data_IF_486312178228
#
_entry.id   IF_486312178228
#
_cell.length_a   1.000
_cell.length_b   1.000
_cell.length_c   1.000
_cell.angle_alpha   90.00
_cell.angle_beta   90.00
_cell.angle_gamma   90.00
#
_symmetry.space_group_name_H-M   'P 1'
#
loop_
_entity.id
_entity.type
_entity.pdbx_description
1 polymer ?
#
# COMPACT_ATOMS: atom_id res chain seq x y z
N UNK A 1 -24.76 17.40 -14.44
CA UNK A 1 -24.36 16.21 -14.02
C UNK A 1 -24.71 15.36 -15.07
N UNK A 2 -23.55 15.08 -15.95
CA UNK A 2 -23.94 14.16 -16.57
C UNK A 2 -24.14 12.65 -16.52
N UNK A 3 -24.74 12.11 -16.15
CA UNK A 3 -25.90 10.38 -16.15
C UNK A 3 -25.36 9.52 -17.28
N UNK A 4 -24.34 10.13 -18.38
CA UNK A 4 -24.29 8.99 -18.99
C UNK A 4 -22.84 8.49 -18.72
N UNK A 5 -23.43 6.94 -19.15
CA UNK A 5 -22.29 5.95 -18.90
C UNK A 5 -21.81 5.14 -19.84
N UNK A 6 -20.93 4.32 -19.86
CA UNK A 6 -20.38 2.94 -20.42
C UNK A 6 -20.12 1.70 -19.83
N UNK A 7 -20.73 0.63 -19.95
CA UNK A 7 -20.39 -0.56 -19.03
C UNK A 7 -20.34 -1.69 -20.40
N UNK A 8 -19.00 -2.01 -19.92
CA UNK A 8 -18.72 -3.51 -21.07
C UNK A 8 -18.80 -4.45 -20.26
N UNK A 9 -19.54 -5.86 -20.34
CA UNK A 9 -19.84 -7.01 -20.09
C UNK A 9 -18.88 -7.71 -20.80
N UNK A 10 -18.28 -8.63 -19.66
CA UNK A 10 -17.23 -9.53 -20.72
C UNK A 10 -16.98 -10.61 -20.46
N UNK A 11 -17.19 -11.77 -20.97
CA UNK A 11 -16.81 -13.12 -20.56
C UNK A 11 -15.87 -13.17 -21.73
N UNK A 12 -14.88 -14.16 -20.67
CA UNK A 12 -13.83 -14.65 -21.41
C UNK A 12 -13.66 -16.02 -21.30
N UNK A 13 -13.13 -16.62 -22.05
CA UNK A 13 -13.37 -18.27 -22.03
C UNK A 13 -11.36 -18.34 -22.47
N UNK A 14 -11.43 -19.78 -22.32
CA UNK A 14 -9.82 -20.63 -22.85
C UNK A 14 -9.19 -19.45 -21.88
N UNK A 15 -8.92 -18.96 -21.21
CA UNK A 15 -8.03 -18.00 -20.13
C UNK A 15 -7.16 -19.06 -19.61
N UNK A 16 -6.32 -18.53 -19.04
CA UNK A 16 -4.89 -19.52 -18.51
C UNK A 16 -5.34 -19.50 -16.71
N UNK A 17 -5.57 -21.26 -16.32
CA UNK A 17 -5.78 -21.47 -14.85
C UNK A 17 -5.22 -20.67 -13.76
N UNK A 18 -4.09 -20.77 -14.33
CA UNK A 18 -2.60 -20.17 -13.04
C UNK A 18 -3.33 -19.01 -12.38
N UNK A 19 -3.25 -17.86 -13.44
CA UNK A 19 -3.69 -16.54 -13.83
C UNK A 19 -5.27 -16.11 -13.21
N UNK A 20 -5.92 -17.03 -13.72
CA UNK A 20 -7.57 -17.31 -12.74
C UNK A 20 -7.34 -17.45 -11.56
N UNK A 21 -6.38 -18.40 -10.96
CA UNK A 21 -6.31 -18.67 -9.13
C UNK A 21 -5.73 -17.67 -8.50
N UNK A 22 -4.82 -17.19 -8.98
CA UNK A 22 -4.06 -15.99 -8.61
C UNK A 22 -4.20 -14.81 -7.90
N UNK A 23 -4.80 -14.40 -6.55
CA UNK A 23 -5.41 -13.10 -6.33
C UNK A 23 -4.47 -11.89 -6.67
N UNK A 24 -3.50 -11.93 -6.15
CA UNK A 24 -2.36 -10.77 -6.48
C UNK A 24 -1.82 -10.77 -7.60
N UNK A 25 -1.99 -11.74 -8.90
CA UNK A 25 -1.84 -11.29 -10.09
C UNK A 25 -3.59 -10.73 -10.51
N UNK A 26 -4.06 -11.24 -10.47
CA UNK A 26 -5.54 -10.46 -10.85
C UNK A 26 -5.93 -8.91 -10.40
N UNK A 27 -5.44 -9.10 -9.34
CA UNK A 27 -5.13 -7.97 -8.60
C UNK A 27 -4.74 -6.36 -9.33
N UNK A 28 -3.03 -6.91 -9.58
CA UNK A 28 -2.53 -6.49 -10.42
C UNK A 28 -3.18 -5.91 -11.88
N UNK A 29 -3.33 -6.88 -12.66
CA UNK A 29 -4.13 -6.61 -13.71
C UNK A 29 -5.14 -5.72 -13.77
N UNK A 30 -6.00 -5.85 -12.83
CA UNK A 30 -7.25 -5.18 -12.55
C UNK A 30 -7.19 -3.66 -12.22
N UNK A 31 -5.86 -3.13 -11.33
CA UNK A 31 -5.31 -2.30 -11.08
C UNK A 31 -4.60 -1.44 -11.97
N UNK A 32 -4.09 -2.16 -13.06
CA UNK A 32 -3.05 -1.76 -13.98
C UNK A 32 -3.88 -1.52 -14.90
N UNK A 33 -5.39 -1.96 -15.63
CA UNK A 33 -6.09 -1.91 -16.37
C UNK A 33 -6.83 -0.22 -15.95
N UNK A 34 -6.91 -0.29 -14.52
CA UNK A 34 -7.75 0.78 -13.86
C UNK A 34 -6.43 2.71 -14.24
N UNK A 35 -5.77 1.98 -13.90
CA UNK A 35 -4.45 3.02 -13.76
C UNK A 35 -4.76 3.62 -15.99
N UNK A 36 -4.74 2.62 -16.65
CA UNK A 36 -4.45 3.14 -17.97
C UNK A 36 -5.50 4.00 -18.38
N UNK A 37 -7.01 3.38 -17.97
CA UNK A 37 -8.02 3.95 -18.33
C UNK A 37 -8.02 5.20 -17.63
N UNK A 38 -6.92 6.06 -16.97
CA UNK A 38 -6.81 7.01 -15.93
C UNK A 38 -8.13 7.41 -15.12
N UNK A 39 -8.30 5.79 -14.22
CA UNK A 39 -9.35 6.09 -13.42
C UNK A 39 -8.73 6.30 -12.14
N UNK A 40 -9.24 6.87 -10.84
CA UNK A 40 -8.74 6.69 -9.37
C UNK A 40 -9.52 5.54 -8.63
N UNK A 41 -8.08 4.73 -8.21
CA UNK A 41 -8.99 3.37 -7.57
C UNK A 41 -9.18 3.92 -5.69
N UNK A 42 -9.93 3.73 -5.48
CA UNK A 42 -11.17 4.11 -4.30
C UNK A 42 -10.20 2.63 -3.54
N UNK A 43 -10.95 1.89 -4.03
CA UNK A 43 -10.84 0.54 -3.03
C UNK A 43 -10.56 -0.68 -4.20
N UNK A 44 -10.09 -1.42 -3.21
CA UNK A 44 -9.94 -3.31 -4.11
C UNK A 44 -10.41 -4.15 -2.86
N UNK A 45 -10.93 -5.40 -3.31
CA UNK A 45 -11.45 -6.11 -2.76
C UNK A 45 -10.93 -7.67 -3.41
N UNK A 46 -10.52 -8.85 -2.74
CA UNK A 46 -10.38 -10.13 -3.59
C UNK A 46 -10.95 -11.22 -2.57
N UNK A 47 -11.52 -12.11 -3.08
CA UNK A 47 -12.06 -13.23 -2.16
C UNK A 47 -11.32 -14.14 -3.05
N UNK A 48 -10.83 -15.08 -2.64
CA UNK A 48 -10.53 -16.73 -2.70
C UNK A 48 -11.14 -17.47 -2.11
N UNK A 49 -12.02 -18.16 -3.15
CA UNK A 49 -13.11 -19.19 -2.84
C UNK A 49 -12.07 -20.71 -2.44
N UNK A 50 -12.43 -22.13 -1.69
CA UNK A 50 -11.64 -23.45 -1.48
C UNK A 50 -12.59 -23.95 -2.10
N UNK A 51 -12.43 -25.07 -2.98
CA UNK A 51 -10.77 -25.02 -3.72
C UNK A 51 -10.33 -24.26 -4.40
N UNK A 52 -11.09 -23.37 -4.98
CA UNK A 52 -10.14 -22.90 -6.66
C UNK A 52 -11.23 -21.61 -6.64
N UNK A 53 -10.99 -20.43 -7.57
CA UNK A 53 -11.94 -19.55 -7.85
C UNK A 53 -11.74 -18.20 -6.87
N UNK A 54 -11.89 -17.11 -7.83
CA UNK A 54 -11.60 -15.55 -7.03
C UNK A 54 -13.38 -14.49 -7.39
N UNK A 55 -13.36 -13.99 -6.68
CA UNK A 55 -14.25 -12.80 -6.58
C UNK A 55 -13.24 -11.24 -6.14
N UNK A 56 -13.39 -10.85 -7.39
CA UNK A 56 -12.47 -9.59 -7.08
C UNK A 56 -13.55 -7.95 -7.35
N UNK A 57 -13.21 -6.81 -6.75
CA UNK A 57 -13.79 -5.92 -7.18
C UNK A 57 -12.83 -4.71 -7.11
N UNK A 58 -12.84 -3.80 -7.54
CA UNK A 58 -12.21 -2.44 -7.54
C UNK A 58 -13.28 -1.38 -7.50
N UNK A 59 -13.57 -0.42 -6.78
CA UNK A 59 -13.90 0.66 -6.41
C UNK A 59 -13.52 2.05 -6.82
N UNK A 60 -14.05 2.64 -8.33
CA UNK A 60 -13.50 3.58 -8.77
C UNK A 60 -14.31 4.61 -8.49
N UNK A 61 -13.42 6.38 -8.32
CA UNK A 61 -14.13 7.71 -8.19
C UNK A 61 -15.64 7.51 -8.78
N UNK A 62 -15.74 6.98 -9.90
CA UNK A 62 -16.67 7.36 -10.29
C UNK A 62 -17.13 5.78 -11.20
N UNK A 63 -16.53 4.96 -10.74
CA UNK A 63 -16.65 3.39 -11.90
C UNK A 63 -16.56 2.29 -10.58
N UNK A 64 -16.56 1.47 -11.66
CA UNK A 64 -16.02 0.05 -11.10
C UNK A 64 -15.38 -1.06 -12.04
N UNK A 65 -14.44 -2.07 -11.91
CA UNK A 65 -14.37 -3.01 -12.08
C UNK A 65 -14.41 -4.46 -11.57
N UNK A 66 -14.90 -4.92 -11.86
CA UNK A 66 -15.50 -6.76 -11.00
C UNK A 66 -14.89 -7.84 -11.89
N UNK A 67 -14.33 -9.16 -11.11
CA UNK A 67 -13.91 -10.56 -11.94
C UNK A 67 -14.37 -10.90 -11.01
N UNK A 68 -15.10 -12.67 -12.02
CA UNK A 68 -15.79 -13.28 -10.99
C UNK A 68 -14.52 -14.61 -12.14
N UNK A 69 -13.75 -15.61 -11.13
CA UNK A 69 -13.09 -16.86 -11.87
C UNK A 69 -13.33 -17.95 -11.74
N UNK A 70 -13.45 -19.06 -12.67
CA UNK A 70 -14.01 -20.74 -12.70
C UNK A 70 -12.52 -21.00 -13.29
N UNK A 71 -11.26 -21.40 -12.60
CA UNK A 71 -10.15 -21.85 -13.22
C UNK A 71 -10.51 -22.93 -14.02
N UNK A 72 -11.22 -23.89 -12.88
CA UNK A 72 -11.75 -25.19 -13.86
C UNK A 72 -12.27 -25.12 -14.85
N UNK A 73 -13.14 -24.47 -15.31
CA UNK A 73 -13.59 -24.34 -17.07
C UNK A 73 -12.86 -23.11 -17.83
N UNK A 74 -11.90 -22.73 -17.27
CA UNK A 74 -11.14 -21.65 -17.89
C UNK A 74 -11.47 -20.09 -18.38
N UNK A 75 -12.61 -20.38 -17.35
CA UNK A 75 -13.73 -19.29 -17.45
C UNK A 75 -13.69 -17.87 -16.29
N UNK A 76 -13.75 -16.60 -16.93
CA UNK A 76 -14.13 -15.58 -16.10
C UNK A 76 -14.47 -14.51 -16.58
N UNK A 77 -16.06 -13.83 -15.51
CA UNK A 77 -16.64 -13.04 -16.11
C UNK A 77 -16.08 -11.64 -15.37
N UNK A 78 -16.53 -10.50 -16.46
CA UNK A 78 -16.08 -9.38 -15.74
C UNK A 78 -16.99 -7.80 -16.06
N UNK A 79 -16.91 -7.14 -15.60
CA UNK A 79 -17.99 -5.72 -15.47
C UNK A 79 -16.94 -4.96 -15.46
N UNK A 80 -17.30 -3.84 -16.57
CA UNK A 80 -16.38 -2.26 -16.51
C UNK A 80 -17.50 -1.83 -16.97
N UNK A 81 -17.38 -0.77 -15.58
CA UNK A 81 -18.61 0.19 -15.70
C UNK A 81 -17.97 1.86 -15.25
N UNK A 82 -17.75 2.85 -16.11
CA UNK A 82 -17.48 3.58 -16.12
C UNK A 82 -18.80 4.88 -15.94
N UNK A 83 -18.79 6.06 -15.68
CA UNK A 83 -19.70 7.46 -16.13
C UNK A 83 -18.49 8.28 -16.94
N UNK A 84 -19.83 9.06 -17.30
CA UNK A 84 -18.77 9.94 -18.56
C UNK A 84 -18.47 9.31 -19.82
N UNK A 85 -18.03 10.19 -20.73
CA UNK A 85 -17.69 9.81 -22.39
C UNK A 85 -16.43 8.87 -22.37
N UNK A 86 -15.24 8.03 -21.19
CA UNK A 86 -14.65 7.75 -21.41
C UNK A 86 -14.64 6.56 -22.20
N UNK A 87 -13.41 5.81 -23.08
CA UNK A 87 -13.72 5.31 -24.19
C UNK A 87 -12.89 4.04 -23.42
N UNK A 88 -13.81 2.78 -22.90
CA UNK A 88 -13.11 1.94 -22.02
C UNK A 88 -12.59 0.29 -23.18
N UNK A 89 -13.51 0.37 -23.96
CA UNK A 89 -13.61 -1.09 -24.87
C UNK A 89 -12.08 -1.28 -25.50
N UNK A 90 -10.92 -0.52 -25.31
CA UNK A 90 -9.82 -1.01 -25.59
C UNK A 90 -8.88 -1.51 -24.53
N UNK A 91 -9.27 -0.66 -23.34
CA UNK A 91 -9.37 -1.55 -22.11
C UNK A 91 -9.19 -2.69 -21.46
N UNK A 92 -10.74 -2.74 -22.02
CA UNK A 92 -11.26 -4.28 -22.10
C UNK A 92 -10.47 -5.01 -22.68
N UNK A 93 -10.12 -5.25 -24.32
CA UNK A 93 -9.18 -5.68 -24.91
C UNK A 93 -8.23 -5.96 -24.22
N UNK A 94 -7.67 -5.50 -23.56
CA UNK A 94 -6.09 -5.08 -23.20
C UNK A 94 -6.07 -6.23 -21.46
N UNK A 95 -7.17 -6.36 -20.85
CA UNK A 95 -7.24 -6.89 -19.66
C UNK A 95 -7.97 -8.73 -20.85
N UNK A 96 -8.66 -8.72 -21.52
CA UNK A 96 -8.93 -10.03 -22.20
C UNK A 96 -7.28 -11.02 -22.10
N UNK A 97 -6.45 -9.98 -23.11
CA UNK A 97 -5.25 -10.54 -23.15
C UNK A 97 -4.26 -10.94 -22.10
N UNK A 98 -4.38 -10.34 -20.60
CA UNK A 98 -3.34 -10.46 -19.95
C UNK A 98 -4.04 -11.25 -19.65
N UNK A 99 -5.68 -11.90 -19.35
CA UNK A 99 -5.95 -12.84 -18.85
C UNK A 99 -5.91 -14.57 -19.45
N UNK A 100 -4.76 -13.82 -20.77
CA UNK A 100 -4.55 -15.22 -21.80
C UNK A 100 -5.61 -15.87 -22.36
N UNK A 101 -7.01 -14.66 -22.57
CA UNK A 101 -8.18 -15.46 -23.30
C UNK A 101 -7.94 -15.54 -24.27
N UNK A 102 -8.26 -16.54 -25.48
CA UNK A 102 -8.40 -17.09 -26.36
C UNK A 102 -9.54 -16.65 -27.23
N UNK A 103 -10.54 -16.72 -26.47
CA UNK A 103 -12.26 -16.00 -26.88
C UNK A 103 -12.83 -15.17 -25.98
N UNK A 104 -13.24 -14.23 -26.50
CA UNK A 104 -14.14 -13.81 -25.57
C UNK A 104 -15.22 -13.01 -26.73
N UNK A 105 -16.68 -12.79 -25.45
CA UNK A 105 -17.96 -12.19 -25.81
C UNK A 105 -17.53 -10.73 -24.96
N UNK A 106 -18.23 -9.73 -25.88
CA UNK A 106 -18.04 -8.17 -25.29
C UNK A 106 -19.06 -7.81 -26.08
N UNK A 107 -19.84 -7.33 -24.50
CA UNK A 107 -20.99 -6.44 -24.75
C UNK A 107 -20.69 -5.31 -24.28
N UNK A 108 -20.78 -3.65 -25.21
CA UNK A 108 -20.79 -2.20 -24.81
C UNK A 108 -22.44 -1.51 -24.24
N UNK A 109 -22.56 -1.33 -23.42
CA UNK A 109 -23.75 -0.97 -22.82
C UNK A 109 -23.72 0.19 -22.94
N UNK A 110 -24.30 1.42 -23.69
CA UNK A 110 -24.57 2.90 -23.14
C UNK A 110 -25.54 3.00 -22.08
N UNK A 111 -25.55 3.70 -20.92
CA UNK A 111 -25.63 4.07 -19.80
C UNK A 111 -26.50 5.18 -19.30
N UNK A 112 -27.74 5.53 -19.21
CA UNK A 112 -27.93 6.75 -18.60
C UNK A 112 -28.92 7.55 -19.51
N UNK A 113 -29.20 7.05 -20.81
CA UNK A 113 -30.10 7.84 -22.28
C UNK A 113 -31.15 8.35 -21.29
N UNK A 114 -31.71 9.64 -21.49
CA UNK A 114 -32.86 9.94 -21.17
C UNK A 114 -33.93 9.85 -22.02
N UNK A 115 -34.65 8.61 -22.27
CA UNK A 115 -35.96 8.40 -22.54
C UNK A 115 -36.56 7.35 -22.11
N UNK A 116 -37.21 7.79 -20.82
CA UNK A 116 -38.38 6.66 -20.11
C UNK A 116 -39.33 8.29 -19.13
N UNK A 117 -40.40 7.97 -19.65
CA UNK A 117 -41.34 9.13 -18.81
C UNK A 117 -41.24 8.14 -17.11
N UNK A 118 -41.01 8.72 -16.11
CA UNK A 118 -41.35 8.96 -14.75
C UNK A 118 -41.79 7.60 -14.42
N UNK A 119 -40.91 6.93 -13.67
CA UNK A 119 -41.05 5.87 -12.42
C UNK A 119 -41.33 6.83 -11.36
N UNK A 120 -42.40 6.23 -10.93
CA UNK A 120 -43.35 6.65 -9.50
C UNK A 120 -41.96 6.62 -8.18
N UNK A 121 -41.93 7.44 -7.78
CA UNK A 121 -41.48 7.57 -5.72
C UNK A 121 -41.64 6.28 -5.39
N UNK A 122 -40.65 6.22 -4.93
CA UNK A 122 -40.05 5.75 -3.09
C UNK A 122 -38.40 5.92 -3.19
N UNK A 123 -38.61 7.00 -2.50
CA UNK A 123 -37.54 7.80 -1.70
C UNK A 123 -37.56 6.97 -0.31
N UNK A 124 -37.14 5.62 -0.10
CA UNK A 124 -36.48 5.27 0.72
C UNK A 124 -35.14 6.31 0.84
N UNK A 125 -34.51 7.17 1.82
CA UNK A 125 -33.28 7.50 2.44
C UNK A 125 -32.18 6.50 2.93
N UNK A 126 -31.43 5.71 1.59
CA UNK A 126 -30.05 5.08 2.61
C UNK A 126 -29.45 6.10 3.40
N UNK A 127 -29.49 6.22 4.57
CA UNK A 127 -28.40 7.16 4.94
C UNK A 127 -27.13 6.47 4.67
N UNK A 128 -26.21 7.24 4.45
CA UNK A 128 -24.88 7.01 3.84
C UNK A 128 -23.95 6.27 5.03
N UNK A 129 -23.80 5.39 4.57
CA UNK A 129 -22.64 4.44 5.92
C UNK A 129 -21.16 5.02 5.11
N UNK A 130 -20.92 6.16 6.15
CA UNK A 130 -19.88 6.54 5.87
C UNK A 130 -18.27 5.07 5.51
N UNK A 131 -17.87 5.62 4.64
CA UNK A 131 -17.07 4.62 4.18
C UNK A 131 -15.35 5.30 5.34
N UNK A 132 -15.45 4.47 6.50
CA UNK A 132 -14.63 4.81 7.45
C UNK A 132 -13.26 4.74 7.03
N UNK A 133 -12.26 5.89 6.49
CA UNK A 133 -10.96 5.96 6.60
C UNK A 133 -9.67 5.68 7.17
N UNK A 134 -8.81 5.54 7.32
CA UNK A 134 -7.57 4.85 8.20
C UNK A 134 -7.24 6.55 9.20
N UNK A 135 -7.84 7.56 8.98
CA UNK A 135 -7.62 8.96 9.21
C UNK A 135 -8.56 9.43 10.82
N UNK A 136 -9.45 8.32 10.90
CA UNK A 136 -10.82 8.14 12.08
C UNK A 136 -10.69 6.82 12.68
N UNK A 137 -11.62 6.65 13.49
CA UNK A 137 -11.44 4.96 14.58
C UNK A 137 -11.53 4.42 13.60
N UNK A 138 -11.69 4.07 11.96
CA UNK A 138 -11.84 2.99 11.29
C UNK A 138 -10.95 1.78 11.52
N UNK A 139 -9.77 1.46 12.10
CA UNK A 139 -8.70 0.27 12.55
C UNK A 139 -9.15 -0.22 13.74
N UNK A 140 -9.98 0.50 14.90
CA UNK A 140 -10.72 0.34 16.07
C UNK A 140 -11.56 -0.50 15.79
N UNK A 141 -12.62 0.08 15.29
CA UNK A 141 -14.20 0.04 14.82
C UNK A 141 -14.06 -1.44 14.26
N UNK A 142 -12.84 -1.83 13.06
CA UNK A 142 -12.57 -3.34 11.90
C UNK A 142 -12.17 -4.34 13.45
N UNK A 143 -11.37 -3.77 14.24
CA UNK A 143 -10.55 -4.95 15.18
C UNK A 143 -11.72 -5.19 16.31
N UNK A 144 -12.69 -4.09 16.50
CA UNK A 144 -13.86 -4.51 17.60
C UNK A 144 -15.00 -5.45 16.63
N UNK A 145 -14.91 -5.18 15.30
CA UNK A 145 -15.66 -6.69 14.57
C UNK A 145 -15.54 -7.60 14.64
N UNK A 146 -13.71 -7.57 14.24
CA UNK A 146 -13.11 -9.02 14.39
C UNK A 146 -12.85 -9.70 15.33
N UNK A 147 -13.14 -9.19 16.69
CA UNK A 147 -12.95 -9.74 17.89
C UNK A 147 -14.35 -10.03 18.49
N UNK A 148 -15.49 -9.70 17.97
CA UNK A 148 -16.59 -10.51 18.07
C UNK A 148 -16.85 -11.05 17.73
N UNK A 149 -16.14 -11.82 15.99
CA UNK A 149 -16.50 -12.98 15.02
C UNK A 149 -15.68 -14.34 15.75
N UNK A 150 -15.38 -14.90 15.08
CA UNK A 150 -14.47 -16.28 15.47
C UNK A 150 -13.09 -15.60 14.93
N UNK A 151 -12.47 -15.92 16.09
CA UNK A 151 -10.85 -15.61 16.08
C UNK A 151 -9.97 -16.19 17.18
N UNK A 152 -8.49 -16.93 16.75
CA UNK A 152 -7.80 -16.67 17.70
C UNK A 152 -6.62 -15.50 18.03
N UNK A 153 -6.28 -15.75 19.09
CA UNK A 153 -5.48 -13.95 19.49
C UNK A 153 -3.97 -15.20 19.47
N UNK A 154 -2.88 -14.92 18.47
CA UNK A 154 -1.96 -15.94 18.40
C UNK A 154 -0.67 -14.92 19.16
N UNK A 155 -1.02 -13.65 19.52
CA UNK A 155 0.04 -12.98 20.56
C UNK A 155 -0.59 -11.86 21.26
N UNK A 156 -0.70 -11.67 22.37
CA UNK A 156 -1.10 -10.44 22.73
C UNK A 156 -0.19 -10.05 24.11
N UNK A 157 0.47 -8.91 23.89
CA UNK A 157 1.54 -8.19 24.82
C UNK A 157 1.19 -6.71 24.79
N UNK A 158 0.79 -6.35 26.34
CA UNK A 158 0.82 -5.22 26.75
C UNK A 158 1.99 -4.72 27.47
N UNK A 159 3.23 -3.89 26.83
CA UNK A 159 4.40 -3.34 27.64
C UNK A 159 4.49 -1.66 28.10
N UNK A 160 5.45 -1.38 28.17
CA UNK A 160 5.37 0.14 28.08
C UNK A 160 5.60 0.91 27.10
N UNK A 161 5.80 0.56 25.94
CA UNK A 161 5.74 1.15 24.60
C UNK A 161 4.35 1.26 23.91
N UNK A 162 3.77 -0.11 23.65
CA UNK A 162 2.34 0.05 23.24
C UNK A 162 1.44 -1.50 23.18
N UNK A 163 0.69 -1.63 22.92
CA UNK A 163 0.11 -2.81 23.13
C UNK A 163 -0.24 -3.62 21.83
N UNK A 164 0.40 -5.01 21.97
CA UNK A 164 0.63 -5.58 20.54
C UNK A 164 -0.41 -6.73 20.17
N UNK A 165 -1.18 -6.80 19.50
CA UNK A 165 -1.96 -7.92 19.50
C UNK A 165 -1.77 -8.15 17.60
N UNK A 166 -1.43 -10.15 17.80
CA UNK A 166 -1.65 -10.22 16.56
C UNK A 166 -2.76 -11.35 16.78
N UNK A 167 -3.80 -11.49 15.65
CA UNK A 167 -5.28 -12.07 15.93
C UNK A 167 -4.94 -13.00 14.51
N UNK A 168 -5.59 -14.14 14.35
CA UNK A 168 -6.06 -15.08 13.53
C UNK A 168 -7.41 -15.39 13.31
N UNK A 169 -8.07 -14.95 11.98
CA UNK A 169 -9.53 -14.97 11.65
C UNK A 169 -9.48 -15.74 10.14
N UNK A 170 -10.10 -14.67 9.51
CA UNK A 170 -9.80 -15.26 7.96
C UNK A 170 -8.84 -14.59 7.52
N UNK A 171 -7.69 -14.37 7.72
CA UNK A 171 -6.77 -14.00 7.73
C UNK A 171 -5.65 -13.44 8.75
N UNK A 172 -4.60 -13.52 8.90
CA UNK A 172 -3.54 -12.98 10.00
C UNK A 172 -3.50 -11.56 10.12
N UNK A 173 -3.82 -11.01 11.28
CA UNK A 173 -3.65 -9.29 11.56
C UNK A 173 -2.27 -8.73 12.49
N UNK A 174 -1.71 -8.09 12.40
CA UNK A 174 -1.34 -7.01 13.55
C UNK A 174 -1.76 -5.68 13.62
N UNK A 175 -2.11 -5.59 15.17
CA UNK A 175 -2.15 -4.62 15.62
C UNK A 175 -1.27 -4.10 17.00
N UNK A 176 -1.00 -2.35 16.76
CA UNK A 176 0.18 -1.92 17.49
C UNK A 176 -0.92 -0.09 17.72
N UNK A 177 -1.52 -0.77 19.40
CA UNK A 177 -2.41 0.22 20.01
C UNK A 177 -3.28 0.52 18.81
N UNK A 178 -4.10 -0.68 18.88
CA UNK A 178 -5.25 -0.88 18.24
C UNK A 178 -5.69 -0.19 16.67
N UNK A 179 -4.43 0.48 15.94
CA UNK A 179 -3.84 0.27 14.74
C UNK A 179 -3.83 -0.76 13.63
N UNK A 180 -3.97 -1.05 13.12
CA UNK A 180 -3.79 -2.25 11.98
C UNK A 180 -2.46 -1.59 11.32
N UNK A 181 -1.37 -2.90 10.93
CA UNK A 181 -0.26 -2.80 11.14
C UNK A 181 0.19 -3.76 9.48
N UNK A 182 -0.55 -4.67 9.72
CA UNK A 182 -0.62 -5.49 8.11
C UNK A 182 -1.81 -6.16 8.12
N UNK A 183 -2.16 -6.65 6.92
CA UNK A 183 -3.44 -8.13 6.97
C UNK A 183 -2.76 -9.10 5.88
N UNK A 184 -1.98 -10.41 6.17
CA UNK A 184 -1.49 -11.12 5.83
C UNK A 184 -2.21 -11.19 3.97
N UNK A 185 -3.64 -10.86 3.91
CA UNK A 185 -4.21 -11.19 2.54
C UNK A 185 -3.22 -9.89 1.44
N UNK A 186 -2.94 -8.56 2.07
CA UNK A 186 -2.40 -7.76 1.29
C UNK A 186 -1.08 -7.19 1.42
N UNK A 187 -0.59 -7.76 2.90
CA UNK A 187 0.68 -6.78 3.20
C UNK A 187 1.51 -7.08 2.22
N UNK A 188 2.23 -8.12 1.06
CA UNK A 188 2.84 -7.70 0.01
C UNK A 188 2.79 -6.78 -0.92
N UNK A 189 1.75 -6.02 -1.21
CA UNK A 189 1.37 -4.91 -1.62
C UNK A 189 2.04 -3.43 -1.03
N UNK A 190 2.14 -3.75 0.23
CA UNK A 190 3.32 -2.75 0.78
C UNK A 190 4.21 -3.15 0.83
N UNK A 191 4.98 -3.90 1.68
CA UNK A 191 6.20 -4.55 1.47
C UNK A 191 6.79 -4.44 -0.01
N UNK A 192 6.07 -4.80 -1.15
CA UNK A 192 7.09 -4.97 -2.55
C UNK A 192 6.88 -3.46 -2.46
N UNK A 193 6.00 -2.79 -2.54
CA UNK A 193 6.01 -1.05 -2.64
C UNK A 193 6.91 -0.16 -2.12
N UNK A 194 7.56 -0.44 -0.79
CA UNK A 194 8.15 -0.33 -0.10
C UNK A 194 9.81 -0.37 -0.36
N UNK A 195 10.25 -1.83 -0.82
CA UNK A 195 11.13 -2.18 -0.86
C UNK A 195 11.80 -2.23 -2.43
N UNK A 196 10.67 -2.62 -3.72
CA UNK A 196 11.35 -2.87 -4.43
C UNK A 196 11.66 -1.60 -5.67
N UNK A 197 10.95 -0.30 -5.73
CA UNK A 197 11.24 0.70 -6.17
C UNK A 197 12.71 1.34 -5.63
N UNK A 198 12.68 1.30 -4.53
CA UNK A 198 13.88 2.04 -4.02
C UNK A 198 15.68 1.02 -4.24
N UNK A 199 15.25 -0.13 -4.43
CA UNK A 199 16.87 -1.61 -4.97
C UNK A 199 16.51 -0.82 -6.49
N UNK A 200 15.07 -0.29 -7.14
CA UNK A 200 15.74 -0.66 -9.03
C UNK A 200 16.24 1.03 -8.88
N UNK A 201 16.07 1.54 -7.96
CA UNK A 201 16.70 3.40 -8.56
C UNK A 201 18.09 3.35 -7.92
N UNK A 202 18.73 2.24 -6.87
CA UNK A 202 20.06 2.46 -6.70
C UNK A 202 20.85 1.89 -7.30
N UNK A 203 21.77 1.98 -7.23
CA UNK A 203 23.20 1.20 -7.89
C UNK A 203 23.92 -0.20 -6.86
N UNK A 204 23.34 -1.38 -6.93
CA UNK A 204 24.59 -2.01 -5.88
C UNK A 204 24.11 -1.64 -4.61
N UNK A 205 23.15 -1.98 -4.25
CA UNK A 205 23.15 -1.45 -2.14
C UNK A 205 24.03 -3.02 -1.88
N UNK A 206 24.82 -2.56 -0.73
CA UNK A 206 25.29 -3.29 0.15
C UNK A 206 24.88 -3.73 1.65
N UNK A 207 24.81 -2.41 1.88
CA UNK A 207 24.34 -2.37 2.81
C UNK A 207 23.31 -1.26 3.53
N UNK A 208 22.44 -2.28 3.86
CA UNK A 208 20.68 -1.44 4.01
C UNK A 208 20.55 -1.41 5.72
N UNK A 209 19.38 -0.43 6.22
CA UNK A 209 19.14 -0.06 7.11
C UNK A 209 18.23 -0.23 6.94
N UNK A 210 16.92 -0.71 8.02
CA UNK A 210 15.92 -0.69 8.36
C UNK A 210 15.01 -0.01 9.72
N UNK A 211 14.37 0.80 9.42
CA UNK A 211 13.88 1.23 11.33
C UNK A 211 12.55 1.52 10.93
N UNK A 212 11.94 0.54 12.15
CA UNK A 212 10.83 -0.03 11.96
C UNK A 212 11.41 -1.42 11.48
N UNK A 213 9.71 -2.04 11.10
CA UNK A 213 9.60 -3.24 10.47
C UNK A 213 9.84 -4.12 11.39
N UNK A 214 9.46 -4.01 12.46
CA UNK A 214 9.96 -5.96 13.36
C UNK A 214 9.21 -6.96 13.39
N UNK A 215 8.28 -6.88 12.57
CA UNK A 215 7.35 -7.82 11.87
C UNK A 215 8.12 -8.48 10.82
N UNK A 216 9.31 -8.28 10.07
CA UNK A 216 10.35 -8.92 9.17
C UNK A 216 9.53 -8.77 8.19
N UNK A 217 8.57 -8.19 8.03
CA UNK A 217 8.12 -8.77 6.33
C UNK A 217 8.74 -7.64 4.93
N UNK A 218 9.08 -6.59 5.47
CA UNK A 218 10.40 -5.50 4.89
C UNK A 218 11.56 -6.44 4.92
N UNK A 219 12.03 -6.65 6.18
CA UNK A 219 13.39 -7.76 5.93
C UNK A 219 13.49 -8.70 4.52
N UNK A 220 12.20 -9.10 4.90
CA UNK A 220 11.54 -10.78 3.91
C UNK A 220 12.04 -10.07 2.43
N UNK A 221 11.40 -9.14 2.19
CA UNK A 221 11.49 -8.77 0.66
C UNK A 221 12.73 -8.04 0.68
N UNK A 222 13.83 -7.48 1.55
CA UNK A 222 15.02 -7.10 1.16
C UNK A 222 16.26 -8.24 1.27
N UNK A 223 16.11 -9.05 1.44
CA UNK A 223 16.49 -10.59 1.18
C UNK A 223 16.94 -11.11 0.25
N UNK A 224 15.40 -11.05 -0.96
CA UNK A 224 15.61 -11.36 -2.27
C UNK A 224 16.56 -10.72 -3.05
N UNK A 225 17.61 -9.87 -2.34
CA UNK A 225 18.72 -9.66 -3.34
C UNK A 225 19.60 -9.83 -2.64
N UNK A 226 20.86 -10.75 -3.67
CA UNK A 226 22.04 -11.31 -3.45
C UNK A 226 22.93 -10.36 -3.00
N UNK A 227 23.16 -9.24 -3.88
CA UNK A 227 24.27 -8.28 -3.56
C UNK A 227 24.15 -7.59 -2.23
N UNK A 228 23.40 -7.74 -1.56
CA UNK A 228 23.23 -7.26 -0.10
C UNK A 228 24.06 -7.96 1.12
N UNK A 229 24.48 -7.22 1.54
CA UNK A 229 25.66 -8.30 2.54
C UNK A 229 25.29 -7.89 4.10
N UNK A 230 25.41 -6.85 4.16
CA UNK A 230 24.83 -6.72 5.95
C UNK A 230 23.28 -5.51 6.00
N UNK A 231 22.34 -6.28 6.62
CA UNK A 231 21.01 -5.79 7.15
C UNK A 231 21.13 -5.53 9.06
N UNK A 232 21.35 -3.93 9.25
CA UNK A 232 21.12 -3.52 10.23
C UNK A 232 19.52 -3.41 10.53
N UNK A 233 18.75 -4.21 11.31
CA UNK A 233 17.36 -3.80 11.68
C UNK A 233 17.37 -2.67 13.25
N UNK A 234 16.55 -2.01 13.97
CA UNK A 234 16.82 -0.66 14.40
C UNK A 234 14.55 -0.92 14.74
N UNK A 235 14.30 -1.46 15.70
CA UNK A 235 13.22 -1.68 16.62
C UNK A 235 13.17 -1.24 17.68
N UNK A 236 12.09 -0.41 17.99
CA UNK A 236 12.47 -0.36 19.17
C UNK A 236 11.44 -0.73 20.45
N UNK A 237 10.47 -1.91 20.04
CA UNK A 237 9.69 -2.73 21.01
C UNK A 237 9.90 -4.22 20.40
N UNK A 238 11.19 -4.78 21.06
CA UNK A 238 11.46 -5.80 22.16
C UNK A 238 10.46 -6.87 22.01
N UNK A 239 9.00 -7.35 22.11
CA UNK A 239 8.20 -7.47 21.88
C UNK A 239 7.81 -7.73 20.39
N UNK A 240 7.55 -6.72 19.47
CA UNK A 240 7.17 -7.26 17.94
C UNK A 240 8.13 -8.21 17.39
N UNK A 241 9.43 -7.77 17.62
CA UNK A 241 10.47 -8.84 17.26
C UNK A 241 10.50 -10.09 17.66
N UNK A 242 10.31 -10.17 18.97
CA UNK A 242 9.63 -11.41 19.78
C UNK A 242 8.73 -11.84 18.90
N UNK A 243 7.77 -11.65 18.84
CA UNK A 243 6.36 -12.20 18.28
C UNK A 243 6.51 -12.67 16.84
N UNK A 244 7.57 -12.05 15.72
CA UNK A 244 8.16 -12.23 14.17
C UNK A 244 8.79 -13.10 14.61
N UNK A 245 9.66 -13.58 15.13
CA UNK A 245 11.05 -14.97 15.68
C UNK A 245 10.16 -15.94 16.18
N UNK A 246 8.90 -15.94 16.88
CA UNK A 246 8.32 -17.22 17.93
C UNK A 246 7.10 -17.31 17.62
N UNK A 247 6.36 -16.48 16.85
CA UNK A 247 4.87 -17.16 16.87
C UNK A 247 5.23 -17.50 14.99
N UNK A 248 4.53 -19.04 15.12
CA UNK A 248 4.50 -19.88 13.77
C UNK A 248 4.33 -18.77 12.88
N UNK A 249 2.84 -18.88 12.28
CA UNK A 249 2.31 -17.98 11.73
C UNK A 249 3.02 -16.94 11.33
N UNK A 250 3.62 -15.64 12.36
CA UNK A 250 4.46 -14.89 11.76
C UNK A 250 5.46 -14.65 10.79
N UNK A 251 6.26 -15.75 11.76
CA UNK A 251 7.51 -16.51 10.89
C UNK A 251 7.18 -17.15 10.16
N UNK A 252 5.90 -18.10 9.08
CA UNK A 252 5.87 -18.36 8.00
C UNK A 252 5.67 -16.82 7.11
N UNK A 253 4.78 -16.22 7.47
CA UNK A 253 4.45 -14.70 6.80
C UNK A 253 5.91 -14.44 6.34
N UNK A 254 6.80 -13.84 7.57
CA UNK A 254 7.98 -13.43 6.72
C UNK A 254 9.33 -13.99 6.42
N UNK A 255 9.16 -15.41 6.44
CA UNK A 255 10.01 -16.33 5.60
C UNK A 255 11.05 -16.77 6.41
N UNK A 256 10.70 -16.13 7.60
CA UNK A 256 12.20 -16.50 8.90
C UNK A 256 13.43 -15.59 8.28
N UNK A 257 12.86 -14.38 8.12
CA UNK A 257 13.50 -13.35 7.53
C UNK A 257 15.16 -12.68 8.59
N UNK A 258 14.08 -13.16 10.18
CA UNK A 258 15.51 -12.77 11.06
C UNK A 258 16.53 -13.90 11.54
N UNK A 259 16.61 -15.12 10.36
CA UNK A 259 17.30 -16.49 10.93
C UNK A 259 18.68 -16.48 9.87
N UNK A 260 18.70 -15.08 8.77
CA UNK A 260 19.14 -15.00 7.89
C UNK A 260 20.51 -14.21 8.14
N UNK A 261 21.52 -14.85 8.32
CA UNK A 261 23.32 -14.65 8.95
C UNK A 261 23.73 -13.09 8.12
N UNK A 262 23.07 -12.48 7.69
CA UNK A 262 23.15 -10.77 7.07
C UNK A 262 22.53 -9.87 7.94
N UNK A 263 21.47 -10.12 8.60
CA UNK A 263 20.68 -9.50 9.45
C UNK A 263 21.18 -9.60 10.85
N UNK A 264 21.31 -7.97 11.40
CA UNK A 264 21.66 -7.86 12.76
C UNK A 264 20.17 -6.91 13.39
N UNK A 265 19.61 -7.44 14.24
CA UNK A 265 18.64 -6.56 15.11
C UNK A 265 18.98 -5.59 16.20
N UNK A 266 18.99 -4.52 16.35
CA UNK A 266 18.83 -3.17 17.54
C UNK A 266 17.86 -3.23 18.09
N UNK A 267 18.00 -3.19 19.22
CA UNK A 267 16.30 -3.25 19.68
C UNK A 267 16.69 -1.53 20.74
N UNK A 268 16.70 -0.73 20.21
CA UNK A 268 16.60 0.62 20.60
C UNK A 268 16.42 1.66 19.53
N UNK A 269 15.79 3.41 20.18
CA UNK A 269 15.00 4.00 19.69
C UNK A 269 15.85 4.30 18.00
N UNK A 270 15.38 4.45 16.81
CA UNK A 270 15.98 4.90 15.94
C UNK A 270 16.64 6.22 15.46
N UNK A 271 16.47 7.33 16.27
CA UNK A 271 17.13 8.44 16.77
C UNK A 271 18.61 8.81 17.28
N UNK A 272 18.17 7.72 18.21
CA UNK A 272 19.81 7.26 19.16
C UNK A 272 20.56 6.56 18.51
N UNK A 273 19.79 5.69 17.81
CA UNK A 273 20.57 4.55 16.74
C UNK A 273 21.53 5.12 15.48
N UNK A 274 20.71 6.59 15.11
CA UNK A 274 21.40 7.00 14.22
C UNK A 274 22.15 8.58 14.32
N UNK A 275 22.20 8.60 15.82
CA UNK A 275 22.55 9.38 16.64
C UNK A 275 24.43 9.17 16.91
N UNK A 276 24.01 7.63 17.03
CA UNK A 276 25.58 7.12 17.99
C UNK A 276 26.55 6.18 16.55
N UNK A 277 25.71 5.88 15.70
CA UNK A 277 26.26 5.06 14.60
C UNK A 277 26.78 5.88 14.07
N UNK A 278 28.11 5.80 13.19
CA UNK A 278 28.70 6.37 12.10
C UNK A 278 28.82 5.54 11.22
N UNK A 279 27.83 4.60 11.35
CA UNK A 279 28.03 3.70 9.89
C UNK A 279 27.15 4.14 8.09
N UNK A 280 27.82 4.28 7.22
CA UNK A 280 27.14 4.48 6.32
C UNK A 280 26.57 3.49 5.35
N UNK A 281 24.81 3.61 5.04
CA UNK A 281 23.98 3.23 4.42
C UNK A 281 23.82 3.66 2.92
N UNK A 282 23.91 2.46 2.20
CA UNK A 282 23.53 2.29 0.54
C UNK A 282 21.85 2.41 0.09
N UNK A 283 20.98 1.73 1.39
CA UNK A 283 19.61 1.86 1.30
C UNK A 283 19.00 2.43 3.09
N UNK A 284 18.25 2.78 3.36
CA UNK A 284 17.21 3.35 4.33
C UNK A 284 15.95 2.80 4.03
N UNK A 285 15.45 2.49 4.85
CA UNK A 285 14.12 1.94 4.84
C UNK A 285 13.16 2.55 5.94
N UNK A 286 12.27 3.26 5.91
CA UNK A 286 11.58 3.99 7.29
C UNK A 286 10.17 2.92 7.24
N UNK A 287 9.82 2.24 8.09
CA UNK A 287 8.46 1.40 7.92
C UNK A 287 8.34 1.76 9.46
N UNK A 288 7.58 3.24 9.66
CA UNK A 288 7.22 3.54 10.75
C UNK A 288 5.43 3.90 10.69
N UNK A 289 5.13 3.72 12.50
CA UNK A 289 3.62 3.66 12.29
C UNK A 289 3.22 5.36 11.83
N UNK A 290 1.79 5.46 11.68
CA UNK A 290 1.49 6.94 11.21
C UNK A 290 1.86 7.94 12.15
N UNK A 291 1.86 8.95 11.85
CA UNK A 291 2.06 10.17 12.47
C UNK A 291 1.02 10.96 13.50
N UNK A 292 0.71 9.96 13.92
CA UNK A 292 -0.82 10.08 14.62
C UNK A 292 -1.26 10.48 16.25
N UNK A 293 0.45 10.55 16.71
CA UNK A 293 0.86 11.29 18.17
C UNK A 293 2.35 12.33 17.96
N UNK A 294 2.22 12.93 18.73
CA UNK A 294 3.31 13.64 18.88
C UNK A 294 4.65 13.05 19.28
N UNK A 295 4.77 11.97 19.50
CA UNK A 295 6.03 11.26 19.61
C UNK A 295 6.33 10.33 18.32
N UNK A 296 5.51 10.04 17.40
CA UNK A 296 5.83 9.66 16.17
C UNK A 296 6.16 10.72 15.05
N UNK A 297 5.48 11.56 15.28
CA UNK A 297 5.98 12.83 14.38
C UNK A 297 7.08 13.46 14.55
N UNK A 298 7.82 13.09 15.82
CA UNK A 298 9.09 13.64 15.30
C UNK A 298 10.10 12.77 14.71
N UNK A 299 9.74 11.55 14.37
CA UNK A 299 10.20 10.99 13.18
C UNK A 299 10.01 11.18 11.72
N UNK A 300 9.57 12.26 11.91
CA UNK A 300 9.17 12.97 10.42
C UNK A 300 9.60 14.22 10.60
N UNK A 301 10.28 14.95 11.32
CA UNK A 301 10.73 15.95 11.17
C UNK A 301 12.13 16.45 10.47
N UNK A 302 12.40 17.51 10.18
CA UNK A 302 13.74 18.57 9.23
C UNK A 302 14.57 17.34 10.06
N UNK A 303 14.51 17.63 11.30
CA UNK A 303 15.86 16.84 12.10
C UNK A 303 16.60 15.68 12.13
N UNK A 304 15.11 15.14 12.00
CA UNK A 304 15.05 13.48 12.02
C UNK A 304 16.01 13.60 10.23
N UNK A 305 15.43 13.64 9.29
CA UNK A 305 15.71 13.59 8.27
C UNK A 305 17.01 14.10 7.30
N UNK A 306 17.82 14.75 8.90
CA UNK A 306 18.95 15.37 8.90
C UNK A 306 20.48 14.07 9.25
N UNK A 307 19.33 13.57 10.16
CA UNK A 307 20.04 12.37 10.61
C UNK A 307 20.41 11.31 9.52
N UNK A 308 18.71 11.05 8.60
CA UNK A 308 19.57 10.04 8.08
C UNK A 308 20.56 10.59 6.71
N UNK A 309 20.28 11.61 6.34
CA UNK A 309 21.03 12.00 5.26
C UNK A 309 22.61 12.24 5.74
N UNK A 310 22.90 12.15 6.93
CA UNK A 310 24.22 11.72 7.58
C UNK A 310 24.75 10.04 7.35
N UNK A 311 23.76 9.89 7.18
CA UNK A 311 23.90 8.24 7.40
C UNK A 311 23.81 7.53 6.45
N UNK A 312 23.55 8.24 5.07
CA UNK A 312 23.65 7.68 3.74
C UNK A 312 24.61 7.97 3.19
N UNK A 313 25.12 6.77 2.40
CA UNK A 313 26.40 6.73 1.73
C UNK A 313 26.24 8.02 0.27
N UNK A 314 27.19 8.47 -0.33
CA UNK A 314 27.44 9.55 -1.33
C UNK A 314 26.11 9.15 -2.01
N UNK A 315 25.85 7.69 -3.01
CA UNK A 315 24.72 7.84 -3.66
C UNK A 315 23.44 7.11 -2.70
N UNK A 316 23.41 7.00 -1.37
CA UNK A 316 22.57 6.38 -0.68
C UNK A 316 21.26 7.04 -0.78
N UNK A 317 20.46 6.22 -0.91
CA UNK A 317 18.68 6.31 -1.26
C UNK A 317 18.03 5.96 0.45
N UNK A 318 16.92 6.98 0.48
CA UNK A 318 16.19 6.02 1.47
C UNK A 318 14.78 6.36 1.10
N UNK A 319 14.13 5.55 1.89
CA UNK A 319 12.30 5.80 1.46
C UNK A 319 11.52 5.17 2.68
N UNK A 320 10.28 6.42 2.01
CA UNK A 320 9.59 6.41 3.67
C UNK A 320 8.07 6.29 3.06
N UNK A 321 7.36 5.58 3.80
CA UNK A 321 5.94 5.05 3.76
C UNK A 321 5.70 6.42 4.54
N UNK A 322 4.47 6.99 3.79
CA UNK A 322 4.42 8.83 4.03
C UNK A 322 2.47 8.48 4.04
N UNK A 323 1.79 7.70 4.26
CA UNK A 323 0.71 7.85 4.47
C UNK A 323 -0.40 8.18 3.40
N UNK A 324 -1.79 8.32 3.46
CA UNK A 324 -2.78 7.82 2.14
C UNK A 324 -1.98 9.41 1.26
N UNK A 325 -1.78 9.16 -0.33
CA UNK A 325 -2.31 11.00 -0.89
C UNK A 325 -3.66 10.80 -0.93
N UNK A 326 -4.65 10.38 -0.79
CA UNK A 326 -6.09 10.73 -1.24
C UNK A 326 -6.37 11.07 0.21
N UNK A 327 -6.69 10.50 1.29
CA UNK A 327 -7.43 10.51 2.15
C UNK A 327 -6.72 11.31 3.39
N UNK A 328 -5.13 11.65 3.36
CA UNK A 328 -4.35 12.51 4.15
C UNK A 328 -3.87 13.15 3.29
N UNK A 329 -4.05 13.55 2.18
CA UNK A 329 -2.90 14.73 1.01
C UNK A 329 -2.23 15.68 1.73
N UNK A 330 -2.84 16.40 2.79
CA UNK A 330 -1.67 17.57 3.72
C UNK A 330 -0.55 16.44 4.18
N UNK A 331 -1.03 15.39 4.59
CA UNK A 331 -0.15 14.20 5.64
C UNK A 331 1.00 14.19 4.44
N UNK A 332 0.62 13.58 4.07
CA UNK A 332 1.85 13.00 2.45
C UNK A 332 2.31 13.83 1.47
N UNK A 333 1.87 15.32 1.04
CA UNK A 333 2.67 16.04 0.50
C UNK A 333 3.76 16.44 1.47
N UNK A 334 3.46 17.00 3.11
CA UNK A 334 3.86 17.69 4.28
C UNK A 334 5.32 16.54 4.53
N UNK A 335 5.03 15.90 4.25
CA UNK A 335 5.85 14.50 4.51
C UNK A 335 7.45 14.92 3.41
N UNK A 336 6.76 14.46 2.02
CA UNK A 336 7.85 14.99 1.27
C UNK A 336 8.48 16.21 1.38
N UNK A 337 7.83 17.67 1.65
CA UNK A 337 8.31 18.85 1.73
C UNK A 337 9.26 19.24 2.79
N UNK A 338 9.13 18.13 3.60
CA UNK A 338 10.09 17.87 4.94
C UNK A 338 11.24 16.99 4.68
N UNK A 339 11.12 16.21 3.88
CA UNK A 339 12.19 16.00 3.25
C UNK A 339 13.03 16.51 2.03
N UNK A 340 12.28 17.72 1.55
CA UNK A 340 13.11 18.52 0.22
C UNK A 340 13.54 19.45 1.34
N UNK A 341 12.84 20.36 2.24
CA UNK A 341 13.50 21.03 3.53
C UNK A 341 14.97 20.25 3.81
N UNK A 342 14.65 19.04 4.12
CA UNK A 342 16.15 18.04 4.62
C UNK A 342 17.22 18.27 3.48
N UNK A 343 16.84 18.76 2.17
CA UNK A 343 18.04 18.98 1.25
C UNK A 343 17.48 17.37 0.39
N UNK A 344 16.70 16.38 0.26
CA UNK A 344 16.69 15.64 -0.49
C UNK A 344 16.15 15.63 -1.71
N UNK A 345 16.58 15.69 -2.70
CA UNK A 345 15.29 14.81 -3.98
C UNK A 345 14.54 14.03 -3.79
N UNK A 346 13.28 13.93 -4.13
CA UNK A 346 12.49 13.43 -3.85
C UNK A 346 11.47 12.80 -4.97
N UNK A 347 11.05 11.44 -5.16
CA UNK A 347 10.17 10.68 -6.01
C UNK A 347 9.06 10.30 -4.93
N UNK A 348 8.21 10.29 -5.54
CA UNK A 348 6.27 10.23 -5.02
C UNK A 348 5.86 9.20 -5.75
N UNK A 349 4.90 7.87 -5.37
CA UNK A 349 4.63 7.44 -6.27
C UNK A 349 3.70 6.60 -4.48
N UNK A 350 2.61 5.96 -5.41
CA UNK A 350 1.53 5.38 -4.55
C UNK A 350 0.92 4.07 -4.89
N UNK A 351 0.35 2.85 -3.94
CA UNK A 351 -0.24 2.23 -4.91
C UNK A 351 -1.29 1.78 -3.80
N UNK A 352 -2.35 0.83 -4.50
CA UNK A 352 -3.36 0.71 -3.79
C UNK A 352 -3.18 -0.57 -2.71
N UNK A 353 -3.64 -0.66 -1.15
CA UNK A 353 -3.31 -1.97 -0.28
C UNK A 353 -4.59 -1.54 -0.16
N UNK A 354 -5.75 -3.12 -0.07
CA UNK A 354 -7.28 -3.38 0.01
C UNK A 354 -7.74 -2.74 1.68
N UNK A 355 -6.20 -3.01 2.44
CA UNK A 355 -6.26 -3.08 3.92
C UNK A 355 -6.09 -1.68 4.27
N UNK A 356 -5.72 -0.62 3.60
CA UNK A 356 -5.13 0.41 3.59
C UNK A 356 -5.42 1.61 2.92
N UNK A 357 -6.04 1.28 1.85
CA UNK A 357 -6.48 2.08 0.45
C UNK A 357 -5.23 2.62 -0.18
N UNK A 358 -5.67 3.43 -0.62
CA UNK A 358 -4.21 4.14 -1.63
C UNK A 358 -3.39 4.72 -0.44
N UNK A 359 -2.11 3.89 -0.67
CA UNK A 359 -0.82 4.17 0.02
C UNK A 359 0.39 4.42 -0.38
N UNK A 360 1.01 5.66 -0.18
CA UNK A 360 2.14 6.95 -0.14
C UNK A 360 3.08 6.36 -0.34
N UNK A 361 4.54 6.39 -0.67
CA UNK A 361 5.71 6.38 -0.39
C UNK A 361 6.22 8.04 -0.97
N UNK A 362 7.98 7.58 -0.62
CA UNK A 362 8.96 8.75 -1.16
C UNK A 362 9.94 8.41 -1.17
N UNK A 363 10.74 8.48 -1.78
CA UNK A 363 12.21 7.82 -2.11
C UNK A 363 12.92 9.42 -2.25
N UNK A 364 13.83 9.47 -1.02
CA UNK A 364 14.59 10.65 -0.92
C UNK A 364 16.20 10.55 -1.46
N UNK A 365 17.00 11.33 -2.10
CA UNK A 365 18.09 10.98 -2.71
C UNK A 365 19.10 12.22 -2.30
N UNK A 366 20.51 12.52 -2.95
CA UNK A 366 21.03 13.58 -2.35
C UNK A 366 21.35 14.30 -3.85
N UNK A 367 20.85 13.08 -4.71
CA UNK A 367 21.05 13.60 -6.15
C UNK A 367 19.37 13.88 -7.10
N UNK A 368 19.37 14.19 -7.95
CA UNK A 368 17.79 13.89 -8.44
C UNK A 368 18.16 12.56 -9.31
N UNK A 369 16.46 12.20 -8.77
CA UNK A 369 16.20 10.68 -9.65
C UNK A 369 15.56 10.62 -10.50
N UNK A 370 15.46 9.50 -11.35
CA UNK A 370 14.61 9.43 -12.47
C UNK A 370 13.62 8.24 -12.07
N UNK A 371 12.25 7.91 -12.36
CA UNK A 371 11.81 6.66 -12.20
C UNK A 371 12.69 5.33 -12.89
N UNK A 372 12.38 5.07 -11.35
CA UNK A 372 12.88 3.07 -11.43
C UNK A 372 12.44 2.44 -12.50
N UNK A 373 13.17 1.91 -13.05
CA UNK A 373 13.04 0.80 -13.82
C UNK A 373 13.01 -0.91 -12.96
N UNK A 374 11.73 -1.33 -12.82
CA UNK A 374 11.80 -2.50 -11.60
C UNK A 374 12.75 -3.91 -12.48
N UNK A 375 13.30 -4.18 -11.76
CA UNK A 375 13.67 -5.67 -11.97
C UNK A 375 13.17 -6.89 -12.48
N UNK A 376 13.36 -7.56 -13.77
CA UNK A 376 12.18 -8.51 -13.78
C UNK A 376 12.86 -10.19 -12.73
N UNK A 377 14.40 -9.77 -12.48
CA UNK A 377 14.82 -11.16 -11.58
C UNK A 377 14.77 -11.16 -10.33
N UNK A 378 13.74 -10.31 -9.52
CA UNK A 378 13.28 -10.15 -8.54
C UNK A 378 11.91 -10.85 -8.31
N UNK A 379 11.08 -11.74 -7.55
CA UNK A 379 9.92 -12.26 -7.95
C UNK A 379 9.52 -10.93 -6.64
N UNK A 380 8.58 -10.60 -7.43
CA UNK A 380 7.36 -9.81 -6.73
C UNK A 380 5.84 -10.04 -7.73
N UNK A 381 4.98 -9.52 -6.84
CA UNK A 381 3.43 -9.78 -7.38
C UNK A 381 2.64 -8.99 -7.70
N UNK A 382 2.77 -7.53 -6.97
CA UNK A 382 1.58 -6.68 -6.68
C UNK A 382 2.12 -5.40 -7.12
N UNK A 383 3.69 -4.90 -7.75
CA UNK A 383 3.71 -3.48 -8.14
C UNK A 383 3.87 -3.93 -10.31
N UNK A 384 3.07 -3.16 -10.72
CA UNK A 384 3.01 -2.74 -12.53
C UNK A 384 4.14 -2.73 -12.64
N UNK A 385 4.32 -3.62 -14.09
CA UNK A 385 5.03 -3.58 -14.93
C UNK A 385 6.22 -2.06 -15.60
N UNK A 386 4.97 -1.11 -15.75
CA UNK A 386 5.27 0.28 -15.89
C UNK A 386 4.87 0.94 -13.92
N UNK A 387 6.62 0.96 -13.90
CA UNK A 387 6.68 2.24 -12.54
C UNK A 387 6.07 3.24 -12.35
N UNK A 388 6.22 4.36 -13.51
CA UNK A 388 5.33 5.56 -13.88
C UNK A 388 3.83 5.42 -13.70
N UNK A 389 3.18 4.37 -13.84
CA UNK A 389 1.93 4.53 -13.45
C UNK A 389 1.53 4.69 -11.92
N UNK A 390 2.21 4.54 -10.83
CA UNK A 390 2.51 4.98 -9.53
C UNK A 390 2.77 5.92 -9.54
N UNK A 391 3.48 6.87 -10.15
CA UNK A 391 3.60 8.17 -9.60
C UNK A 391 2.64 9.37 -10.14
N UNK A 392 1.61 8.58 -10.75
CA UNK A 392 0.37 9.44 -11.35
C UNK A 392 -0.77 9.67 -9.93
N UNK A 393 -0.83 10.94 -10.11
CA UNK A 393 -1.66 11.56 -8.19
C UNK A 393 -3.15 12.21 -9.07
N UNK A 394 -3.86 11.61 -8.15
CA UNK A 394 -5.51 12.30 -8.60
C UNK A 394 -5.30 14.08 -8.65
N UNK A 395 -6.16 14.88 -8.91
CA UNK A 395 -6.03 16.40 -9.11
C UNK A 395 -6.16 16.64 -8.13
N UNK A 396 -7.31 16.06 -6.81
CA UNK A 396 -7.54 16.31 -5.53
C UNK A 396 -6.35 16.47 -4.68
N UNK A 397 -5.56 15.51 -4.83
CA UNK A 397 -4.70 15.36 -4.33
C UNK A 397 -3.12 16.06 -4.78
N UNK A 398 -3.09 16.43 -5.71
CA UNK A 398 -2.29 17.40 -6.23
C UNK A 398 -2.47 18.76 -5.47
N UNK A 399 -3.73 19.09 -5.65
CA UNK A 399 -4.60 20.64 -5.23
C UNK A 399 -3.88 20.72 -3.53
N UNK A 400 -4.17 20.04 -2.74
CA UNK A 400 -3.72 19.78 -1.41
C UNK A 400 -2.39 19.96 -1.53
N UNK A 401 -0.95 20.32 -2.12
CA UNK A 401 0.08 20.23 -1.96
C UNK A 401 0.55 21.52 -1.75
N UNK A 402 -0.26 22.55 -2.27
CA UNK A 402 -0.06 23.86 -1.70
C UNK A 402 0.13 23.59 -0.22
N UNK A 403 -0.81 23.27 0.80
CA UNK A 403 -0.84 23.21 1.85
C UNK A 403 -0.04 22.31 2.99
N UNK A 404 0.71 22.19 2.13
CA UNK A 404 1.99 20.88 2.75
C UNK A 404 2.66 21.85 3.86
N UNK A 405 3.34 21.42 4.31
CA UNK A 405 4.12 22.12 5.62
C UNK A 405 5.38 21.55 6.15
N UNK A 406 6.36 21.96 6.52
CA UNK A 406 7.66 21.58 6.98
C UNK A 406 7.46 21.24 7.81
N UNK A 407 7.39 19.48 8.85
CA UNK A 407 7.45 19.45 10.09
C UNK A 407 8.55 19.21 11.04
N UNK A 408 9.08 20.53 11.66
CA UNK A 408 10.44 20.61 12.55
C UNK A 408 10.23 20.19 13.70
N UNK A 409 11.25 19.94 14.47
CA UNK A 409 11.44 20.20 16.43
C UNK A 409 10.37 20.88 16.67
N UNK A 410 10.90 22.32 16.53
CA UNK A 410 10.05 24.01 17.01
C UNK A 410 8.51 23.80 16.25
N UNK A 411 8.26 22.79 15.11
CA UNK A 411 7.22 23.35 14.40
C UNK A 411 6.35 21.94 13.92
N UNK A 412 5.97 21.27 15.17
CA UNK A 412 5.61 19.81 15.38
C UNK A 412 4.48 19.72 14.92
N UNK A 413 3.77 19.52 13.50
CA UNK A 413 2.20 19.56 13.36
C UNK A 413 1.25 18.63 12.33
N UNK A 414 2.58 17.41 12.23
CA UNK A 414 2.20 16.23 11.25
C UNK A 414 1.01 15.82 12.03
N UNK A 415 1.36 15.43 13.37
CA UNK A 415 0.13 14.55 13.81
C UNK A 415 -1.19 15.99 14.24
N UNK A 416 -1.12 17.12 14.03
CA UNK A 416 -2.38 17.44 14.36
C UNK A 416 -3.03 17.82 12.47
N UNK A 417 -2.13 17.80 11.67
CA UNK A 417 -3.11 17.68 10.27
C UNK A 417 -3.57 16.71 10.35
N UNK A 418 -3.07 15.15 10.60
CA UNK A 418 -3.78 13.88 10.49
C UNK A 418 -4.97 13.69 11.06
N UNK A 419 -4.80 13.95 12.27
CA UNK A 419 -5.89 14.11 12.76
C UNK A 419 -7.16 14.84 12.27
N UNK A 420 -6.81 16.24 11.50
CA UNK A 420 -7.49 17.39 11.12
C UNK A 420 -8.15 16.65 10.15
N UNK A 421 -7.47 15.97 9.18
CA UNK A 421 -7.78 15.32 7.75
C UNK A 421 -8.77 14.31 7.82
N UNK A 422 -8.42 13.16 9.07
CA UNK A 422 -9.39 12.24 9.28
C UNK A 422 -10.34 12.46 9.60
N UNK A 423 -10.61 13.48 10.01
CA UNK A 423 -12.16 14.41 10.54
C UNK A 423 -12.84 15.18 9.74
N UNK A 424 -12.49 15.50 8.30
CA UNK A 424 -13.14 15.66 6.92
C UNK A 424 -13.48 15.30 6.54
N UNK A 425 -13.18 13.57 6.25
CA UNK A 425 -13.64 12.99 5.28
C UNK A 425 -15.04 11.78 5.92
#
# INVERSE_FOLDING_TARGET
VDIKGKHLLMDAFECDEVILNDPSLLRRILVEAALDAEMEVLHCYFHQFTPQGITGILVLATSHLSIHTWPEENYASLDFYTCGDKEIIEIGYALLKQLASKKAVVYSISRGIQHAETPTKNRQHAESTRLLNRGDDSDHVSLKQLLSGQHDILFHQKNRIQDIQLIKASDIRMYLDEQLQFSSLDEHAYHEALVHPIFAASLRPHRILILGGGDGLALREVLKYKEVKEIDLVEIDADVVNAAMNVEELKKLNQRSFEDSRVTVHIQDAVDYLSLNSACYDIIIIDFPDPTNKKISTLYTKEFYALLQRSLSRSGLVVCQSNSPRDTPIVFWSINKTMKASQFYTLSYHTIIPSFGDWGFHIGSKTPLSAPILSTDILYTTLPSDFTKLMRFSPHSLSKKQFAVVNSAEHLVLHKIFKKEGLYL
#
